data_IF_983968388056
#
_entry.id   IF_983968388056
#
_cell.length_a   1.000
_cell.length_b   1.000
_cell.length_c   1.000
_cell.angle_alpha   90.00
_cell.angle_beta   90.00
_cell.angle_gamma   90.00
#
_symmetry.space_group_name_H-M   'P 1'
#
loop_
_entity.id
_entity.type
_entity.pdbx_description
1 polymer ?
#
# COMPACT_ATOMS: atom_id res chain seq x y z
N UNK A 1 1.64 -8.70 -18.21
CA UNK A 1 2.02 -7.77 -19.63
C UNK A 1 1.99 -6.23 -18.59
N UNK A 2 2.30 -5.59 -17.52
CA UNK A 2 2.13 -4.57 -16.69
C UNK A 2 1.93 -3.43 -17.78
N UNK A 3 1.16 -3.28 -17.83
CA UNK A 3 1.00 -1.82 -18.62
C UNK A 3 0.87 -0.76 -17.76
N UNK A 4 1.79 -0.44 -16.64
CA UNK A 4 1.90 0.26 -15.94
C UNK A 4 2.71 1.52 -16.90
N UNK A 5 1.42 2.48 -17.23
CA UNK A 5 1.55 3.86 -18.14
C UNK A 5 2.58 4.44 -17.66
N UNK A 6 3.68 4.97 -17.56
CA UNK A 6 4.72 5.97 -16.98
C UNK A 6 4.24 6.74 -17.56
N UNK A 7 4.17 7.68 -16.62
CA UNK A 7 3.74 9.42 -16.91
C UNK A 7 4.80 9.99 -17.06
N UNK A 8 5.60 10.48 -17.93
CA UNK A 8 6.84 11.51 -18.28
C UNK A 8 6.30 13.09 -18.28
N UNK A 9 6.68 13.44 -16.96
CA UNK A 9 5.86 14.67 -16.19
C UNK A 9 6.99 15.51 -16.85
N UNK A 10 6.92 16.41 -17.88
CA UNK A 10 7.94 17.62 -17.72
C UNK A 10 7.78 18.66 -16.99
N UNK A 11 8.28 18.82 -15.93
CA UNK A 11 8.52 19.91 -15.12
C UNK A 11 8.78 21.01 -15.81
N UNK A 12 10.12 21.58 -16.51
CA UNK A 12 10.26 22.35 -16.98
C UNK A 12 9.02 23.40 -18.05
N UNK A 13 8.47 22.30 -18.86
CA UNK A 13 7.37 22.67 -19.50
C UNK A 13 6.16 23.30 -18.89
N UNK A 14 5.76 22.32 -17.65
CA UNK A 14 4.74 22.97 -16.55
C UNK A 14 4.92 24.55 -15.90
N UNK A 15 6.56 24.19 -15.49
CA UNK A 15 7.14 25.85 -14.51
C UNK A 15 6.65 27.11 -16.05
N UNK A 16 7.04 26.85 -17.32
CA UNK A 16 6.78 27.65 -18.37
C UNK A 16 5.26 28.06 -18.66
N UNK A 17 4.37 27.61 -18.42
CA UNK A 17 3.58 27.52 -18.67
C UNK A 17 2.12 27.92 -17.25
N UNK A 18 2.91 27.47 -15.86
CA UNK A 18 2.52 28.52 -15.46
C UNK A 18 2.60 30.08 -14.89
N UNK A 19 3.93 30.18 -15.35
CA UNK A 19 4.85 31.89 -15.67
C UNK A 19 4.59 32.33 -16.56
N UNK A 20 3.95 32.05 -17.79
CA UNK A 20 3.47 32.48 -18.84
C UNK A 20 1.74 32.84 -18.75
N UNK A 21 1.10 32.35 -17.50
CA UNK A 21 -0.02 32.66 -16.87
C UNK A 21 -0.14 33.67 -15.78
N UNK A 22 0.80 34.10 -15.41
CA UNK A 22 0.80 35.32 -14.17
C UNK A 22 1.36 34.63 -13.44
N UNK A 23 1.82 33.29 -12.90
CA UNK A 23 2.45 32.91 -11.82
C UNK A 23 3.86 33.41 -12.06
N UNK A 24 4.33 33.71 -10.27
CA UNK A 24 5.46 34.13 -9.77
C UNK A 24 6.69 32.05 -10.24
N UNK A 25 7.85 33.15 -10.65
CA UNK A 25 8.79 31.42 -11.01
C UNK A 25 8.74 30.78 -9.53
N UNK A 26 8.72 31.09 -8.27
CA UNK A 26 8.96 30.09 -6.82
C UNK A 26 7.36 29.36 -6.84
N UNK A 27 6.29 30.23 -7.57
CA UNK A 27 5.00 29.53 -6.88
C UNK A 27 5.11 28.64 -8.13
N UNK A 28 5.71 28.40 -9.66
CA UNK A 28 5.57 27.74 -9.95
C UNK A 28 6.52 26.86 -10.83
N UNK A 29 7.64 26.50 -9.81
CA UNK A 29 8.70 25.72 -9.52
C UNK A 29 7.98 24.64 -7.72
N UNK A 30 7.40 25.27 -7.03
CA UNK A 30 6.67 24.69 -6.05
C UNK A 30 5.55 23.91 -6.61
N UNK A 31 4.85 24.50 -7.43
CA UNK A 31 3.58 23.37 -8.01
C UNK A 31 4.19 22.25 -8.79
N UNK A 32 5.31 22.38 -9.27
CA UNK A 32 5.61 21.95 -10.31
C UNK A 32 6.82 20.90 -9.57
N UNK A 33 6.84 20.57 -8.84
CA UNK A 33 7.30 19.84 -7.70
C UNK A 33 6.66 18.64 -6.80
N UNK A 34 5.54 19.33 -6.22
CA UNK A 34 4.37 18.81 -5.71
C UNK A 34 3.94 18.14 -6.67
N UNK A 35 3.36 18.19 -7.63
CA UNK A 35 3.00 17.40 -8.83
C UNK A 35 3.95 16.60 -9.64
N UNK A 36 5.14 16.44 -9.38
CA UNK A 36 5.89 15.51 -9.56
C UNK A 36 5.98 14.49 -8.61
N UNK A 37 6.22 15.08 -7.41
CA UNK A 37 5.73 14.00 -6.33
C UNK A 37 5.05 12.96 -6.03
N UNK A 38 3.52 14.13 -6.02
CA UNK A 38 2.34 12.78 -6.55
C UNK A 38 2.49 11.93 -7.38
N UNK A 39 2.58 12.74 -8.72
CA UNK A 39 3.47 11.11 -9.67
C UNK A 39 4.18 10.41 -9.33
N UNK A 40 5.24 10.56 -8.49
CA UNK A 40 6.10 9.44 -8.45
C UNK A 40 5.62 8.33 -7.75
N UNK A 41 4.54 8.98 -6.41
CA UNK A 41 3.69 8.42 -5.23
C UNK A 41 2.87 7.72 -6.28
N UNK A 42 1.86 8.13 -6.91
CA UNK A 42 1.09 7.30 -7.29
C UNK A 42 1.27 6.47 -8.53
N UNK A 43 2.60 6.21 -9.12
CA UNK A 43 3.16 5.59 -9.99
C UNK A 43 4.09 4.52 -9.00
N UNK A 44 4.66 4.64 -8.17
CA UNK A 44 4.79 4.16 -6.77
C UNK A 44 4.23 2.94 -6.50
N UNK A 45 4.71 1.26 -6.44
CA UNK A 45 4.02 -0.01 -6.53
C UNK A 45 3.02 0.82 -5.07
N UNK A 46 1.67 1.77 -5.15
CA UNK A 46 0.81 1.67 -3.62
C UNK A 46 0.50 0.59 -3.65
N UNK A 47 0.58 0.15 -2.34
CA UNK A 47 -0.16 -1.23 -1.54
C UNK A 47 -1.56 -1.08 -2.01
N UNK A 48 -1.46 -2.32 -2.90
CA UNK A 48 -2.90 -2.51 -3.68
C UNK A 48 -3.75 -2.76 -2.29
N UNK A 49 -5.02 -2.65 -2.59
CA UNK A 49 -6.42 -3.38 -2.00
C UNK A 49 -5.85 -5.10 -1.65
N UNK A 50 -5.73 -5.65 -2.68
CA UNK A 50 -5.03 -7.00 -2.97
C UNK A 50 -3.83 -6.98 -1.68
N UNK A 51 -2.72 -5.94 -1.80
CA UNK A 51 -1.56 -6.56 -0.74
C UNK A 51 -2.44 -6.33 0.35
N UNK A 52 -2.66 -5.46 1.10
CA UNK A 52 -3.70 -5.08 2.11
C UNK A 52 -4.19 -6.55 2.87
N UNK A 53 -5.59 -7.26 1.56
CA UNK A 53 -5.98 -8.17 1.81
C UNK A 53 -5.26 -10.05 2.14
N UNK A 54 -4.33 -9.77 1.53
CA UNK A 54 -3.08 -10.75 1.40
C UNK A 54 -2.62 -11.07 2.87
N UNK A 55 -2.29 -9.62 3.23
CA UNK A 55 -1.77 -9.36 4.89
C UNK A 55 -2.82 -10.15 5.79
N UNK A 56 -3.70 -9.62 5.69
CA UNK A 56 -5.35 -9.52 6.90
C UNK A 56 -5.13 -11.38 6.47
N UNK A 57 -5.00 -11.59 5.48
CA UNK A 57 -5.52 -13.22 5.44
C UNK A 57 -4.66 -14.04 6.00
N UNK A 58 -3.45 -13.42 6.18
CA UNK A 58 -1.79 -13.90 6.78
C UNK A 58 -1.95 -13.83 8.12
N UNK A 59 -2.45 -12.79 8.48
CA UNK A 59 -2.73 -12.47 10.03
C UNK A 59 -3.50 -13.43 10.69
N UNK A 60 -4.85 -13.30 9.86
CA UNK A 60 -6.11 -14.17 9.88
C UNK A 60 -5.30 -15.99 10.21
N UNK A 61 -4.44 -16.54 9.72
CA UNK A 61 -4.64 -17.88 9.50
C UNK A 61 -3.52 -17.96 10.36
N UNK A 62 -2.61 -17.06 10.84
CA UNK A 62 -1.54 -17.45 11.47
C UNK A 62 -1.92 -17.50 13.19
N UNK A 63 -3.10 -16.68 13.30
CA UNK A 63 -3.67 -16.15 14.86
C UNK A 63 -4.85 -17.47 15.21
N UNK A 64 -5.58 -17.53 13.82
CA UNK A 64 -6.55 -18.63 13.58
C UNK A 64 -6.60 -19.51 14.06
N UNK A 65 -5.02 -20.56 12.95
CA UNK A 65 -4.45 -21.91 13.22
C UNK A 65 -4.02 -21.51 14.55
N UNK A 66 -3.18 -20.52 15.49
CA UNK A 66 -2.82 -20.60 16.99
C UNK A 66 -3.78 -21.15 18.13
N UNK A 67 -4.92 -20.57 18.04
CA UNK A 67 -5.85 -20.52 18.59
C UNK A 67 -6.68 -21.87 18.10
N UNK A 68 -6.97 -22.42 17.20
CA UNK A 68 -7.52 -24.17 16.99
C UNK A 68 -6.45 -25.00 17.07
N UNK A 69 -5.31 -24.63 17.17
CA UNK A 69 -4.20 -25.69 17.84
C UNK A 69 -3.76 -25.48 19.21
N UNK A 70 -4.31 -24.30 20.03
CA UNK A 70 -4.23 -25.06 21.37
C UNK A 70 -5.48 -25.77 22.11
N UNK A 71 -6.70 -25.15 21.39
CA UNK A 71 -8.02 -25.55 22.06
C UNK A 71 -8.05 -27.07 21.73
N UNK A 72 -7.40 -27.93 20.34
CA UNK A 72 -7.03 -28.90 20.26
C UNK A 72 -6.60 -29.94 21.02
N UNK A 73 -5.20 -29.66 21.42
CA UNK A 73 -4.47 -29.89 22.42
C UNK A 73 -5.20 -30.10 23.95
N UNK A 74 -5.98 -28.78 24.20
CA UNK A 74 -6.63 -29.06 25.48
C UNK A 74 -7.49 -29.92 25.70
N UNK A 75 -8.55 -30.02 24.75
CA UNK A 75 -9.63 -31.19 24.44
C UNK A 75 -8.33 -32.44 24.59
N UNK A 76 -7.64 -32.83 23.48
CA UNK A 76 -7.02 -34.11 24.18
C UNK A 76 -6.23 -34.14 24.86
N UNK A 77 -6.38 -33.59 26.32
CA UNK A 77 -5.32 -33.81 27.61
C UNK A 77 -6.87 -34.00 28.30
N UNK A 78 -7.62 -33.05 27.97
CA UNK A 78 -9.15 -33.68 29.28
C UNK A 78 -9.50 -34.50 28.57
N UNK A 79 -9.54 -35.35 27.40
CA UNK A 79 -10.18 -36.42 26.77
C UNK A 79 -9.63 -37.25 27.67
N UNK A 80 -8.06 -37.34 27.58
CA UNK A 80 -7.03 -38.18 28.55
C UNK A 80 -6.98 -38.83 29.97
N UNK A 81 -7.48 -37.24 30.62
CA UNK A 81 -7.71 -37.15 31.91
C UNK A 81 -9.27 -37.96 32.21
N UNK A 82 -10.15 -38.11 31.09
CA UNK A 82 -11.39 -38.24 31.62
C UNK A 82 -11.53 -39.71 30.94
N UNK A 83 -10.47 -40.22 30.06
CA UNK A 83 -10.63 -42.28 29.96
C UNK A 83 -10.20 -42.47 31.51
N UNK A 84 -11.00 -43.63 31.45
CA UNK A 84 -10.82 -44.46 33.38
C UNK A 84 -9.77 -44.77 32.81
#
# INVERSE_FOLDING_TARGET
MDNTVKLNFDKLVFVKKLSANGYTQEQSEILANALDEALTESQSHLVTKSDLKETENHLLYAIGGGFIATITVLIAVIGLIKLP
#
